data_IF_018320206933
#
_entry.id   IF_018320206933
#
_cell.length_a   1.000
_cell.length_b   1.000
_cell.length_c   1.000
_cell.angle_alpha   90.00
_cell.angle_beta   90.00
_cell.angle_gamma   90.00
#
_symmetry.space_group_name_H-M   'P 1'
#
loop_
_entity.id
_entity.type
_entity.pdbx_description
1 polymer ?
#
# COMPACT_ATOMS: atom_id res chain seq x y z
N UNK A 1 18.79 8.01 -0.88
CA UNK A 1 17.10 7.69 -0.71
C UNK A 1 17.04 6.10 -0.99
N UNK A 2 16.05 5.63 0.10
CA UNK A 2 15.88 3.89 -0.44
C UNK A 2 14.14 4.26 -0.28
N UNK A 3 13.37 3.44 -1.09
CA UNK A 3 12.50 3.33 -1.30
C UNK A 3 11.99 1.68 -0.23
N UNK A 4 10.77 1.76 0.36
CA UNK A 4 10.20 0.50 0.85
C UNK A 4 9.43 0.36 0.03
N UNK A 5 9.12 -1.03 -0.09
CA UNK A 5 8.09 -1.40 -0.84
C UNK A 5 6.87 -3.05 0.39
N UNK A 6 6.32 -2.71 0.51
CA UNK A 6 5.14 -3.45 1.34
C UNK A 6 5.27 -4.96 0.78
N UNK A 7 5.47 -5.83 1.07
CA UNK A 7 5.66 -7.38 0.38
C UNK A 7 5.26 -8.50 1.18
N UNK A 8 3.58 -8.35 2.02
CA UNK A 8 3.01 -9.17 2.24
C UNK A 8 2.40 -9.35 2.11
N UNK A 9 1.79 -9.16 0.82
CA UNK A 9 0.64 -9.62 -0.57
C UNK A 9 1.28 -8.79 -1.76
N UNK A 10 0.30 -8.65 -3.00
CA UNK A 10 0.01 -8.56 -3.96
C UNK A 10 1.10 -7.89 -5.04
N UNK A 11 0.65 -7.00 -5.89
CA UNK A 11 1.84 -6.70 -7.43
C UNK A 11 3.20 -6.16 -6.63
N UNK A 12 3.44 -6.61 -5.32
CA UNK A 12 4.78 -5.61 -5.38
C UNK A 12 6.41 -5.75 -6.03
N UNK A 13 6.29 -7.05 -7.22
CA UNK A 13 7.11 -7.18 -7.96
C UNK A 13 7.48 -6.30 -8.99
N UNK A 14 5.99 -5.55 -9.49
CA UNK A 14 5.48 -4.55 -10.66
C UNK A 14 6.64 -3.07 -9.96
N UNK A 15 6.33 -2.49 -9.01
CA UNK A 15 6.53 -1.78 -8.25
C UNK A 15 8.43 -1.94 -7.90
N UNK A 16 8.99 -2.79 -7.76
CA UNK A 16 10.28 -3.23 -7.76
C UNK A 16 10.78 -3.16 -9.12
N UNK A 17 10.43 -3.39 -10.66
CA UNK A 17 10.54 -3.56 -11.51
C UNK A 17 10.74 -1.74 -12.28
N UNK A 18 9.19 -1.49 -11.60
CA UNK A 18 9.49 -0.34 -12.30
C UNK A 18 10.76 0.89 -11.44
N UNK A 19 10.80 1.08 -10.02
CA UNK A 19 11.78 1.60 -9.08
C UNK A 19 13.30 1.48 -10.02
N UNK A 20 13.66 -0.06 -10.53
CA UNK A 20 15.16 -0.21 -10.96
C UNK A 20 14.89 0.12 -12.08
N UNK A 21 13.74 0.58 -12.99
CA UNK A 21 13.80 1.44 -14.29
C UNK A 21 14.06 2.37 -14.25
N UNK A 22 14.21 3.02 -12.89
CA UNK A 22 14.11 4.67 -12.53
C UNK A 22 15.56 4.84 -11.99
N UNK A 23 16.35 3.45 -11.35
CA UNK A 23 17.28 3.78 -10.39
C UNK A 23 17.73 4.15 -9.14
N UNK A 24 15.92 3.74 -8.61
CA UNK A 24 15.70 4.20 -7.37
C UNK A 24 16.07 2.39 -5.83
N UNK A 25 17.29 3.13 -5.49
CA UNK A 25 17.16 1.50 -4.48
C UNK A 25 15.81 1.74 -3.65
N UNK A 26 15.84 0.04 -3.59
CA UNK A 26 14.83 -0.43 -3.04
C UNK A 26 14.61 -1.34 -2.16
N UNK A 27 13.96 -1.55 -1.38
CA UNK A 27 13.80 -2.99 -0.14
C UNK A 27 12.47 -3.36 -0.47
N UNK A 28 12.32 -4.90 0.02
CA UNK A 28 10.92 -5.58 0.59
C UNK A 28 10.68 -5.27 1.86
N UNK A 29 9.71 -4.44 2.28
CA UNK A 29 8.98 -3.97 3.93
C UNK A 29 7.97 -5.48 4.38
N UNK A 30 8.53 -6.33 5.13
CA UNK A 30 7.88 -7.57 5.98
C UNK A 30 7.62 -7.65 7.27
N UNK A 31 8.75 -6.67 8.05
CA UNK A 31 8.87 -6.30 9.47
C UNK A 31 8.77 -4.92 9.96
N UNK A 32 8.57 -4.42 11.17
CA UNK A 32 8.60 -3.50 11.79
C UNK A 32 10.06 -2.77 11.61
N UNK A 33 11.70 -3.47 12.11
CA UNK A 33 12.63 -3.20 11.75
C UNK A 33 12.88 -2.67 10.07
N UNK A 34 12.41 -2.82 9.00
CA UNK A 34 12.84 -3.05 7.84
C UNK A 34 12.49 -1.35 7.48
N UNK A 35 11.51 -0.69 8.03
CA UNK A 35 11.60 0.77 7.95
C UNK A 35 12.55 1.82 8.89
N UNK A 36 13.78 1.16 8.93
CA UNK A 36 14.81 1.46 9.62
C UNK A 36 16.07 1.82 8.31
N UNK A 37 15.70 1.65 7.29
CA UNK A 37 16.33 1.10 6.19
C UNK A 37 15.62 1.85 5.15
N UNK A 38 14.50 2.62 5.25
CA UNK A 38 13.72 3.24 3.86
C UNK A 38 13.34 5.01 4.24
N UNK A 39 12.91 5.24 3.46
CA UNK A 39 12.78 7.00 3.48
C UNK A 39 11.22 7.11 2.77
N UNK A 40 10.93 6.30 2.27
CA UNK A 40 8.97 6.13 1.96
C UNK A 40 8.50 5.42 1.73
N UNK A 41 7.80 4.99 1.64
CA UNK A 41 6.51 3.42 1.68
C UNK A 41 5.90 3.35 0.20
N UNK A 42 5.78 2.66 -0.60
CA UNK A 42 4.99 1.93 -1.47
C UNK A 42 3.60 1.02 -1.12
N UNK A 43 2.36 0.97 -0.83
CA UNK A 43 1.45 0.07 -0.68
C UNK A 43 1.08 -0.43 -1.77
N UNK A 44 1.20 -1.78 -2.65
CA UNK A 44 0.96 -1.93 -3.61
C UNK A 44 -0.38 -2.44 -3.80
N UNK A 45 -0.67 -2.60 -5.00
CA UNK A 45 -1.77 -2.97 -5.66
C UNK A 45 -2.16 -4.27 -4.67
N UNK A 46 -3.49 -5.10 -5.04
CA UNK A 46 -3.33 -6.42 -4.40
C UNK A 46 -4.98 -6.77 -3.86
N UNK A 47 -4.87 -7.83 -3.08
CA UNK A 47 -6.54 -7.74 -1.73
C UNK A 47 -5.90 -7.18 -0.70
N UNK A 48 -7.26 -5.92 -0.82
CA UNK A 48 -7.32 -4.80 -0.32
C UNK A 48 -7.59 -5.38 1.78
N UNK A 49 -8.15 -6.68 1.39
CA UNK A 49 -8.25 -7.20 3.02
C UNK A 49 -7.50 -8.23 3.60
N UNK A 50 -6.83 -8.61 2.79
CA UNK A 50 -5.77 -9.68 3.23
C UNK A 50 -4.51 -8.76 3.68
N UNK A 51 -4.35 -7.94 2.38
CA UNK A 51 -2.96 -6.94 2.89
C UNK A 51 -3.27 -6.19 4.74
N UNK A 52 -4.49 -5.97 4.95
CA UNK A 52 -5.00 -5.56 5.73
C UNK A 52 -4.88 -6.70 7.68
N UNK A 53 -5.38 -7.84 6.93
CA UNK A 53 -5.18 -8.94 8.18
C UNK A 53 -3.51 -8.99 7.95
N UNK A 54 -3.25 -9.06 7.14
CA UNK A 54 -1.23 -9.32 7.88
C UNK A 54 -0.60 -7.78 7.92
N UNK A 55 -1.06 -7.35 7.48
CA UNK A 55 -0.58 -6.04 8.63
C UNK A 55 -0.82 -6.20 9.81
N UNK A 56 -2.10 -6.71 10.31
CA UNK A 56 -2.05 -6.25 11.36
C UNK A 56 -1.84 -7.59 12.01
N UNK A 57 -1.64 -8.66 11.97
CA UNK A 57 -1.02 -10.23 12.21
C UNK A 57 0.71 -9.79 12.57
N UNK A 58 1.17 -9.00 11.92
CA UNK A 58 2.21 -8.68 11.71
C UNK A 58 2.91 -7.25 12.44
N UNK A 59 1.64 -6.67 13.06
CA UNK A 59 1.96 -5.42 13.74
C UNK A 59 2.40 -4.27 12.97
N UNK A 60 2.46 -3.81 11.73
CA UNK A 60 2.66 -2.95 10.65
C UNK A 60 2.08 -1.73 10.88
N UNK A 61 0.55 -1.95 11.66
CA UNK A 61 -0.38 -0.50 11.42
C UNK A 61 0.50 0.65 12.27
N UNK A 62 1.17 0.27 13.62
CA UNK A 62 1.23 1.34 14.19
C UNK A 62 2.62 2.08 13.94
N UNK A 63 3.79 0.87 12.94
CA UNK A 63 5.07 1.66 12.67
C UNK A 63 5.25 2.43 11.12
N UNK A 64 3.59 2.33 10.25
CA UNK A 64 3.32 2.84 9.31
C UNK A 64 2.35 4.23 9.86
N UNK A 65 1.88 4.43 10.48
CA UNK A 65 1.49 5.51 10.79
C UNK A 65 2.49 6.12 11.77
N UNK A 66 3.36 6.04 12.23
CA UNK A 66 4.35 6.52 12.84
C UNK A 66 5.39 7.01 11.61
N UNK A 67 5.82 6.21 10.78
CA UNK A 67 6.42 6.62 9.48
C UNK A 67 5.75 7.60 8.64
N UNK A 68 4.59 7.85 8.07
CA UNK A 68 3.95 8.94 7.75
C UNK A 68 3.62 9.98 8.24
N UNK A 69 4.66 10.09 9.67
CA UNK A 69 4.28 11.73 10.41
C UNK A 69 5.30 12.12 9.50
N UNK A 70 6.61 11.69 9.35
CA UNK A 70 7.84 12.49 9.12
C UNK A 70 8.23 11.79 7.20
N UNK A 71 7.34 10.98 6.82
CA UNK A 71 7.99 10.47 5.21
C UNK A 71 6.58 10.06 4.76
N UNK A 72 7.38 10.10 3.65
CA UNK A 72 5.55 10.01 2.53
C UNK A 72 5.68 8.81 2.35
N UNK A 73 4.08 8.09 1.73
CA UNK A 73 3.98 7.01 1.70
C UNK A 73 2.71 7.00 0.35
N UNK A 74 2.91 5.92 -0.62
CA UNK A 74 1.99 6.23 -1.77
C UNK A 74 1.76 4.53 -1.76
N UNK A 75 0.31 4.76 -2.20
CA UNK A 75 -0.62 3.57 -2.23
C UNK A 75 -1.81 3.75 -3.63
N UNK A 76 -1.21 2.40 -4.03
CA UNK A 76 -1.85 1.88 -5.32
C UNK A 76 -2.86 0.71 -5.16
N UNK A 77 -4.55 1.39 -5.86
CA UNK A 77 -5.26 0.25 -6.08
C UNK A 77 -5.58 0.14 -4.17
N UNK A 78 -5.68 -1.27 -3.93
CA UNK A 78 -5.71 -1.40 -3.03
C UNK A 78 -4.82 -0.46 -1.38
N UNK A 79 -3.93 -0.71 -1.50
CA UNK A 79 -2.93 0.49 -1.00
C UNK A 79 -3.57 1.73 -0.80
N UNK A 80 -4.09 2.41 -2.26
CA UNK A 80 -5.01 3.91 -1.95
C UNK A 80 -6.52 3.26 -0.76
N UNK A 81 -6.91 2.27 -1.01
CA UNK A 81 -7.72 1.81 0.43
C UNK A 81 -7.54 2.10 1.10
N UNK A 82 -6.31 1.26 1.39
CA UNK A 82 -5.97 1.50 3.02
C UNK A 82 -5.44 2.52 3.56
N UNK A 83 -4.82 3.71 2.59
CA UNK A 83 -5.13 4.98 3.33
C UNK A 83 -5.92 6.25 3.75
N UNK A 84 -7.36 5.20 2.64
CA UNK A 84 -8.05 5.86 3.52
C UNK A 84 -8.63 6.57 5.06
N UNK A 85 -9.72 7.02 4.68
CA UNK A 85 -10.17 7.67 6.55
C UNK A 85 -11.13 6.90 7.05
N UNK A 86 -11.88 6.15 5.55
CA UNK A 86 -13.17 5.22 5.54
C UNK A 86 -13.05 4.44 4.43
N UNK A 87 -13.70 3.08 4.96
CA UNK A 87 -14.14 2.20 3.55
C UNK A 87 -15.08 1.52 3.90
N UNK A 88 -15.71 1.22 2.64
CA UNK A 88 -16.86 0.44 2.88
C UNK A 88 -17.05 -1.18 3.13
N UNK A 89 -15.85 -1.77 3.32
CA UNK A 89 -16.14 -2.62 3.68
C UNK A 89 -15.31 -3.14 5.38
N UNK A 90 -15.88 -3.60 6.10
CA UNK A 90 -15.36 -3.87 7.71
C UNK A 90 -14.59 -4.72 7.94
N UNK A 91 -13.67 -5.66 7.43
CA UNK A 91 -13.02 -6.43 7.08
C UNK A 91 -11.47 -5.69 6.91
N UNK A 92 -12.02 -4.28 6.53
CA UNK A 92 -10.43 -3.38 6.19
C UNK A 92 -10.74 -2.51 7.47
N UNK A 93 -9.25 -2.70 8.15
CA UNK A 93 -8.57 -1.42 9.31
C UNK A 93 -8.21 -0.07 8.19
N UNK A 94 -8.34 1.02 7.92
CA UNK A 94 -8.03 2.07 6.86
C UNK A 94 -6.63 2.25 7.87
N UNK A 95 -5.81 2.84 7.45
CA UNK A 95 -4.81 3.35 8.14
C UNK A 95 -5.07 4.77 8.57
N UNK A 96 -6.31 5.85 7.74
CA UNK A 96 -6.46 6.90 8.05
C UNK A 96 -5.85 8.17 7.92
N UNK A 97 -5.02 8.05 6.69
CA UNK A 97 -3.37 9.02 6.80
C UNK A 97 -4.25 10.43 5.53
N UNK A 98 -4.71 9.43 4.75
CA UNK A 98 -5.90 10.55 3.68
C UNK A 98 -7.56 10.70 3.81
N UNK A 99 -8.06 11.67 4.28
CA UNK A 99 -9.13 12.82 4.49
C UNK A 99 -10.33 12.41 3.19
N UNK A 100 -10.52 10.48 2.68
CA UNK A 100 -11.01 9.96 1.82
C UNK A 100 -11.71 8.83 2.30
N UNK A 101 -13.29 8.38 2.05
CA UNK A 101 -13.71 7.83 1.21
C UNK A 101 -13.93 6.70 0.72
N UNK A 102 -13.02 5.68 0.40
CA UNK A 102 -12.79 4.74 -0.65
C UNK A 102 -14.46 3.79 -0.52
N UNK A 103 -14.63 2.89 -1.81
CA UNK A 103 -15.39 2.16 -2.22
C UNK A 103 -14.98 1.17 -2.97
N UNK A 104 -15.22 -0.05 -2.20
CA UNK A 104 -14.42 -1.26 -3.06
C UNK A 104 -15.07 -1.75 -4.22
N UNK A 105 -13.97 -2.01 -5.69
CA UNK A 105 -14.79 -2.56 -6.77
C UNK A 105 -16.04 -1.97 -7.34
N UNK A 106 -16.17 -0.57 -7.34
CA UNK A 106 -17.39 0.19 -7.70
C UNK A 106 -17.48 -0.12 -8.95
N UNK A 107 -17.07 -0.02 -10.11
CA UNK A 107 -16.88 -0.54 -11.36
C UNK A 107 -17.16 -1.74 -11.80
N UNK A 108 -17.50 -3.03 -10.48
CA UNK A 108 -17.72 -3.85 -10.85
C UNK A 108 -16.93 -4.79 -10.90
N UNK A 109 -16.60 -6.09 -11.37
CA UNK A 109 -16.20 -7.29 -11.52
C UNK A 109 -14.44 -7.10 -12.39
N UNK A 110 -13.85 -7.94 -12.25
CA UNK A 110 -12.61 -7.89 -13.27
C UNK A 110 -12.55 -7.59 -14.68
N UNK A 111 -13.57 -8.39 -15.28
CA UNK A 111 -14.12 -8.28 -16.63
C UNK A 111 -14.79 -6.85 -16.77
N UNK A 112 -14.77 -6.38 -15.63
CA UNK A 112 -15.28 -4.78 -16.23
C UNK A 112 -14.10 -3.17 -15.88
N UNK A 113 -13.13 -3.98 -15.92
CA UNK A 113 -11.34 -3.20 -15.79
C UNK A 113 -11.56 -2.70 -17.08
N UNK A 114 -10.62 -1.35 -17.35
CA UNK A 114 -10.75 -0.81 -18.49
C UNK A 114 -9.24 0.11 -18.38
N UNK A 115 -9.14 0.36 -19.28
CA UNK A 115 -8.03 1.23 -19.85
C UNK A 115 -7.94 2.45 -20.85
N UNK A 116 -7.62 3.57 -20.09
CA UNK A 116 -7.91 5.09 -21.04
C UNK A 116 -6.60 5.47 -21.10
N UNK A 117 -6.45 5.71 -22.55
CA UNK A 117 -5.07 6.37 -23.11
C UNK A 117 -5.74 7.30 -22.95
N UNK A 118 -4.55 8.27 -22.25
CA UNK A 118 -4.55 9.85 -22.92
C UNK A 118 -3.98 10.00 -24.25
#
# INVERSE_FOLDING_TARGET
MTIGILALQGDFSLHVKMLAKLNIKNILVKKSSDFDFINGLIIPGGESTVLSLLMNKFNLYKKIKKFSKNNCIYGSCAGAILLSEKCDDKNIKPLKLINIKSFRNFYGRQINSFTKKN
#
